data_IF_799807495810
#
_entry.id   IF_799807495810
#
_cell.length_a   1.000
_cell.length_b   1.000
_cell.length_c   1.000
_cell.angle_alpha   90.00
_cell.angle_beta   90.00
_cell.angle_gamma   90.00
#
_symmetry.space_group_name_H-M   'P 1'
#
loop_
_entity.id
_entity.type
_entity.pdbx_description
1 polymer ?
#
# COMPACT_ATOMS: atom_id res chain seq x y z
N UNK A 1 5.35 -17.34 -0.97
CA UNK A 1 4.52 -16.74 -1.97
C UNK A 1 4.13 -15.72 -1.43
N UNK A 2 4.25 -14.70 -2.59
CA UNK A 2 4.16 -13.30 -2.17
C UNK A 2 2.37 -13.06 -2.50
N UNK A 3 1.35 -13.11 -1.62
CA UNK A 3 0.40 -12.92 -1.45
C UNK A 3 -0.69 -12.05 -2.52
N UNK A 4 -0.34 -12.57 -3.97
CA UNK A 4 -0.81 -12.12 -5.50
C UNK A 4 -1.12 -10.69 -5.11
N UNK A 5 -0.14 -9.95 -4.63
CA UNK A 5 0.33 -8.64 -4.75
C UNK A 5 1.50 -8.00 -5.72
N UNK A 6 1.06 -7.70 -6.64
CA UNK A 6 2.00 -7.26 -7.78
C UNK A 6 3.12 -6.07 -6.87
N UNK A 7 4.58 -6.19 -6.75
CA UNK A 7 4.96 -5.36 -5.89
C UNK A 7 5.24 -4.39 -6.72
N UNK A 8 5.53 -4.10 -7.94
CA UNK A 8 5.20 -2.68 -8.90
C UNK A 8 4.43 -1.62 -8.61
N UNK A 9 3.18 -2.03 -8.17
CA UNK A 9 1.73 -1.37 -7.99
C UNK A 9 2.33 -1.08 -6.65
N UNK A 10 2.23 -2.09 -6.15
CA UNK A 10 2.53 -1.46 -4.32
C UNK A 10 3.59 -0.48 -3.77
N UNK A 11 4.90 -0.75 -4.77
CA UNK A 11 5.85 0.01 -4.92
C UNK A 11 5.37 1.36 -5.50
N UNK A 12 5.01 1.49 -6.58
CA UNK A 12 4.21 2.79 -7.35
C UNK A 12 3.86 3.74 -5.98
N UNK A 13 2.52 2.96 -5.88
CA UNK A 13 1.97 3.73 -4.80
C UNK A 13 2.43 4.22 -3.06
N UNK A 14 3.25 3.39 -2.78
CA UNK A 14 4.43 3.67 -1.56
C UNK A 14 5.16 4.80 -1.85
N UNK A 15 5.68 4.42 -3.08
CA UNK A 15 6.37 6.15 -3.15
C UNK A 15 5.84 7.22 -3.66
N UNK A 16 4.80 7.19 -4.18
CA UNK A 16 3.62 8.04 -4.45
C UNK A 16 3.04 9.28 -3.08
N UNK A 17 2.78 7.96 -2.23
CA UNK A 17 2.28 8.46 -0.48
C UNK A 17 3.08 8.57 0.16
N UNK A 18 4.82 8.59 0.14
CA UNK A 18 5.96 8.82 0.66
C UNK A 18 5.98 10.22 1.33
N UNK A 19 5.64 11.43 0.23
CA UNK A 19 5.66 12.52 0.91
C UNK A 19 4.48 13.47 1.71
N UNK A 20 3.54 12.67 1.53
CA UNK A 20 1.93 12.57 2.59
C UNK A 20 1.61 11.87 3.50
N UNK A 21 2.65 10.50 3.66
CA UNK A 21 2.49 9.27 4.61
C UNK A 21 3.32 9.76 5.82
N UNK A 22 2.69 9.50 6.88
CA UNK A 22 3.59 9.82 8.32
C UNK A 22 4.16 8.29 8.32
N UNK A 23 5.18 8.00 8.82
CA UNK A 23 6.40 6.49 9.28
C UNK A 23 5.57 5.93 9.78
N UNK A 24 4.49 6.18 10.97
CA UNK A 24 3.27 5.73 12.06
C UNK A 24 2.28 4.52 11.20
N UNK A 25 2.04 4.91 9.93
CA UNK A 25 1.01 4.21 9.07
C UNK A 25 1.76 3.13 8.03
N UNK A 26 2.92 3.70 7.98
CA UNK A 26 4.30 2.28 7.12
C UNK A 26 3.38 0.85 7.28
N UNK A 27 3.15 0.55 8.35
CA UNK A 27 2.40 -0.95 8.95
C UNK A 27 0.91 -0.74 7.69
N UNK A 28 0.47 -0.23 7.59
CA UNK A 28 -0.95 -0.41 7.28
C UNK A 28 -0.52 -0.46 5.71
N UNK A 29 0.30 0.36 4.90
CA UNK A 29 1.04 -0.28 3.28
C UNK A 29 1.98 -1.21 3.67
N UNK A 30 1.51 -2.47 4.31
CA UNK A 30 2.35 -3.60 4.15
C UNK A 30 1.75 -4.42 3.11
N UNK A 31 2.09 -4.98 2.54
CA UNK A 31 1.50 -5.96 0.54
C UNK A 31 0.41 -6.69 1.28
N UNK A 32 -0.13 -6.97 2.46
CA UNK A 32 -1.15 -7.56 2.57
C UNK A 32 -2.38 -6.54 3.14
N UNK A 33 -2.19 -5.63 3.71
CA UNK A 33 -2.65 -4.28 4.13
C UNK A 33 -3.32 -3.51 2.78
N UNK A 34 -2.14 -3.04 2.12
CA UNK A 34 -2.44 -2.60 0.92
C UNK A 34 -3.62 -2.60 0.33
N UNK A 35 -3.75 -4.30 -0.25
CA UNK A 35 -4.67 -4.68 -1.40
C UNK A 35 -6.22 -4.16 -0.48
N UNK A 36 -6.31 -4.67 0.65
CA UNK A 36 -7.58 -3.94 1.92
C UNK A 36 -7.76 -2.87 1.97
N UNK A 37 -6.74 -1.86 2.03
CA UNK A 37 -6.67 -0.27 1.72
C UNK A 37 -6.62 0.39 0.26
N UNK A 38 -6.84 -0.07 -0.88
CA UNK A 38 -6.95 -0.23 -1.80
C UNK A 38 -8.70 -0.28 -2.36
N UNK A 39 -9.34 -1.48 -1.75
CA UNK A 39 -10.55 -1.64 -1.59
C UNK A 39 -11.66 -0.63 -1.05
N UNK A 40 -11.49 0.21 0.15
CA UNK A 40 -11.75 0.95 0.98
C UNK A 40 -11.63 2.06 -0.07
N UNK A 41 -10.35 2.49 -0.35
CA UNK A 41 -10.77 3.72 -1.06
C UNK A 41 -11.19 4.02 -2.43
N UNK A 42 -11.96 2.92 -3.34
CA UNK A 42 -12.84 3.15 -4.19
C UNK A 42 -14.59 3.20 -3.81
N UNK A 43 -14.76 3.20 -2.69
CA UNK A 43 -15.89 3.18 -2.01
C UNK A 43 -16.72 4.73 -2.22
#
# INVERSE_FOLDING_TARGET
KMNDVDPLAWLADVLARMPSLVVSRLPELLPWNWKAAQTAKVA
#
